data_IF_429897801709
#
_entry.id   IF_429897801709
#
_cell.length_a   1.000
_cell.length_b   1.000
_cell.length_c   1.000
_cell.angle_alpha   90.00
_cell.angle_beta   90.00
_cell.angle_gamma   90.00
#
_symmetry.space_group_name_H-M   'P 1'
#
loop_
_entity.id
_entity.type
_entity.pdbx_description
1 polymer ?
#
# COMPACT_ATOMS: atom_id res chain seq x y z
N UNK A 1 12.31 -5.21 16.88
CA UNK A 1 10.79 -5.35 16.66
C UNK A 1 10.93 -5.32 15.19
N UNK A 2 10.96 -3.96 14.34
CA UNK A 2 10.97 -3.62 13.31
C UNK A 2 11.36 -4.98 12.02
N UNK A 3 12.86 -5.21 12.47
CA UNK A 3 13.64 -6.01 11.55
C UNK A 3 13.23 -7.94 11.41
N UNK A 4 12.61 -7.58 12.34
CA UNK A 4 12.16 -9.27 12.54
C UNK A 4 10.58 -8.84 12.44
N UNK A 5 9.99 -8.20 12.32
CA UNK A 5 8.44 -8.07 11.70
C UNK A 5 8.73 -7.93 9.65
N UNK A 6 9.84 -7.65 9.59
CA UNK A 6 10.09 -7.55 8.21
C UNK A 6 10.32 -8.50 7.44
N UNK A 7 11.16 -9.23 8.32
CA UNK A 7 11.61 -11.14 7.93
C UNK A 7 10.68 -12.06 8.07
N UNK A 8 9.67 -12.07 8.68
CA UNK A 8 8.75 -12.59 8.74
C UNK A 8 7.74 -12.13 8.31
N UNK A 9 7.62 -11.03 7.38
CA UNK A 9 6.53 -10.59 6.59
C UNK A 9 6.35 -11.03 5.04
N UNK A 10 5.30 -12.10 4.10
CA UNK A 10 5.19 -11.87 2.71
C UNK A 10 5.24 -10.40 2.35
N UNK A 11 4.48 -9.35 2.82
CA UNK A 11 3.97 -8.21 2.17
C UNK A 11 4.16 -6.81 3.35
N UNK A 12 4.95 -6.03 2.66
CA UNK A 12 4.90 -4.80 3.53
C UNK A 12 4.08 -3.77 2.99
N UNK A 13 3.27 -3.03 3.96
CA UNK A 13 2.71 -1.78 3.29
C UNK A 13 2.91 -0.50 4.19
N UNK A 14 3.35 0.24 3.49
CA UNK A 14 3.54 1.56 4.17
C UNK A 14 3.15 2.67 3.80
N UNK A 15 2.95 4.39 3.57
CA UNK A 15 2.96 5.25 3.25
C UNK A 15 4.57 5.84 2.97
N UNK A 16 4.08 7.27 2.24
CA UNK A 16 5.19 8.13 1.56
C UNK A 16 5.89 8.60 2.91
N UNK A 17 5.47 9.09 3.79
CA UNK A 17 5.96 9.48 5.04
C UNK A 17 7.03 8.64 5.55
N UNK A 18 6.46 7.46 5.89
CA UNK A 18 6.63 6.34 6.53
C UNK A 18 8.21 5.63 5.92
N UNK A 19 7.92 5.60 4.53
CA UNK A 19 9.22 4.99 3.65
C UNK A 19 10.42 5.54 4.34
N UNK A 20 10.80 6.91 4.20
CA UNK A 20 12.06 7.50 4.61
C UNK A 20 12.32 7.50 6.12
N UNK A 21 11.29 7.62 6.73
CA UNK A 21 11.90 7.09 8.32
C UNK A 21 12.17 5.34 8.18
N UNK A 22 11.39 4.57 7.86
CA UNK A 22 12.05 2.80 7.65
C UNK A 22 13.27 2.36 7.16
N UNK A 23 13.98 3.41 5.75
CA UNK A 23 15.07 3.99 5.46
C UNK A 23 16.32 4.01 6.50
N UNK A 24 15.96 5.35 6.70
CA UNK A 24 16.66 5.51 7.65
C UNK A 24 16.99 5.10 9.36
N UNK A 25 15.61 4.27 9.97
CA UNK A 25 16.33 3.69 10.85
C UNK A 25 16.36 2.47 10.42
N UNK A 26 16.86 1.68 9.10
CA UNK A 26 17.39 0.73 8.59
C UNK A 26 18.72 0.96 8.60
N UNK A 27 19.32 1.78 8.35
CA UNK A 27 20.91 2.23 8.29
C UNK A 27 20.80 2.11 6.65
N UNK A 28 19.66 2.41 5.84
CA UNK A 28 20.36 1.80 4.63
C UNK A 28 20.27 3.26 3.81
N UNK A 29 20.89 3.65 2.57
CA UNK A 29 21.46 4.66 1.20
C UNK A 29 20.05 5.12 1.02
N UNK A 30 19.68 6.52 0.92
CA UNK A 30 18.99 6.89 -0.10
C UNK A 30 18.78 6.70 -1.04
N UNK A 31 18.18 6.14 -2.07
CA UNK A 31 18.10 5.80 -3.33
C UNK A 31 17.06 6.79 -4.56
N UNK A 32 17.74 7.01 -5.73
CA UNK A 32 16.99 8.27 -6.33
C UNK A 32 15.55 8.21 -6.39
N UNK A 33 15.25 6.84 -6.52
CA UNK A 33 13.54 7.11 -7.09
C UNK A 33 12.54 5.99 -5.25
N UNK A 34 11.56 6.29 -5.11
CA UNK A 34 10.47 5.23 -4.50
C UNK A 34 11.17 3.71 -4.75
N UNK A 35 10.73 3.62 -5.99
CA UNK A 35 10.96 2.02 -6.58
C UNK A 35 12.10 1.14 -6.13
N UNK A 36 13.32 2.28 -6.24
CA UNK A 36 14.58 1.33 -5.43
C UNK A 36 14.42 1.20 -4.57
N UNK A 37 13.84 1.89 -3.40
CA UNK A 37 13.82 1.80 -2.67
C UNK A 37 13.02 0.32 -1.87
N UNK A 38 11.46 0.32 -2.71
CA UNK A 38 11.15 -0.41 -2.30
C UNK A 38 11.34 -1.82 -3.07
N UNK A 39 12.15 -1.62 -3.77
CA UNK A 39 12.68 -3.16 -4.53
C UNK A 39 14.38 -3.48 -3.27
N UNK A 40 15.04 -2.37 -3.05
CA UNK A 40 15.96 -2.50 -1.62
C UNK A 40 15.36 -3.63 -0.97
N UNK A 41 13.81 -3.00 -0.11
CA UNK A 41 13.32 -3.90 0.50
C UNK A 41 13.03 -4.96 0.40
N UNK A 42 12.67 -5.63 -0.75
CA UNK A 42 12.34 -7.11 -1.58
C UNK A 42 13.22 -7.72 -0.88
N UNK A 43 14.44 -7.45 -1.67
CA UNK A 43 16.05 -7.73 -1.60
C UNK A 43 16.25 -8.45 -0.45
N UNK A 44 16.38 -7.59 0.64
CA UNK A 44 16.70 -7.54 2.02
C UNK A 44 16.02 -8.28 2.85
N UNK A 45 14.86 -7.94 2.85
CA UNK A 45 13.79 -8.93 3.59
C UNK A 45 12.97 -10.26 3.02
N UNK A 46 13.20 -10.66 1.65
CA UNK A 46 12.10 -11.67 0.87
C UNK A 46 11.25 -11.27 1.24
N UNK A 47 10.78 -9.94 0.78
CA UNK A 47 8.88 -9.89 0.36
C UNK A 47 8.72 -10.31 -0.70
N UNK A 48 7.54 -10.44 -0.38
CA UNK A 48 6.85 -10.46 -1.91
C UNK A 48 6.25 -9.59 -2.73
N UNK A 49 5.48 -8.83 -1.96
CA UNK A 49 5.44 -7.65 -2.19
C UNK A 49 5.57 -6.19 -1.22
N UNK A 50 6.07 -5.17 -2.12
CA UNK A 50 5.81 -3.72 -1.01
C UNK A 50 4.96 -2.50 -1.64
N UNK A 51 3.85 -2.23 -0.77
CA UNK A 51 2.62 -1.53 -1.07
C UNK A 51 3.34 -0.01 -0.64
N UNK A 52 3.45 1.01 -1.39
CA UNK A 52 3.82 2.76 -1.10
C UNK A 52 2.58 3.02 -1.01
N UNK A 53 1.48 3.92 0.01
CA UNK A 53 0.69 4.65 -0.52
C UNK A 53 0.88 5.89 -0.10
N UNK A 54 0.33 7.32 -1.20
CA UNK A 54 1.04 8.24 -1.25
C UNK A 54 -0.55 9.10 -1.24
N UNK A 55 -1.36 8.71 -0.48
CA UNK A 55 -2.76 9.65 -0.36
C UNK A 55 -3.65 9.68 -1.59
N UNK A 56 -3.71 10.82 -1.57
CA UNK A 56 -4.58 11.53 -2.99
C UNK A 56 -3.60 10.94 -4.48
N UNK A 57 -2.34 11.15 -4.22
CA UNK A 57 -1.38 10.75 -5.58
C UNK A 57 -1.23 8.95 -5.61
N UNK A 58 -2.49 8.10 -5.57
CA UNK A 58 -2.45 6.80 -5.39
C UNK A 58 -1.34 6.22 -4.44
N UNK A 59 -1.17 5.20 -5.40
CA UNK A 59 0.40 3.86 -4.91
C UNK A 59 1.07 3.57 -5.88
N UNK A 60 2.22 2.68 -4.80
CA UNK A 60 3.33 2.15 -6.03
C UNK A 60 3.21 0.87 -5.36
N UNK A 61 2.83 -0.27 -6.12
CA UNK A 61 2.84 -1.65 -6.18
C UNK A 61 4.48 -1.81 -6.02
N UNK A 62 5.19 -2.74 -6.06
CA UNK A 62 6.03 -3.41 -6.47
C UNK A 62 6.37 -4.66 -5.89
N UNK A 63 7.21 -5.41 -7.12
CA UNK A 63 7.61 -6.99 -6.38
C UNK A 63 8.32 -7.53 -7.28
N UNK A 64 8.84 -8.17 -7.21
CA UNK A 64 10.56 -9.03 -8.11
C UNK A 64 10.38 -8.51 -9.40
N UNK A 65 8.68 -9.09 -10.20
CA UNK A 65 9.19 -8.50 -11.47
C UNK A 65 8.53 -7.67 -11.94
N UNK A 66 7.51 -6.53 -11.38
CA UNK A 66 6.96 -5.73 -12.06
C UNK A 66 6.67 -4.59 -10.95
N UNK A 67 6.34 -3.24 -11.49
CA UNK A 67 5.69 -2.11 -10.89
C UNK A 67 4.59 -1.43 -11.14
N UNK A 68 3.72 -1.33 -10.47
CA UNK A 68 2.18 -0.65 -10.77
C UNK A 68 2.27 0.44 -10.07
N UNK A 69 2.43 1.46 -10.63
CA UNK A 69 1.40 3.04 -10.69
C UNK A 69 0.03 3.07 -10.33
N UNK A 70 -0.71 3.53 -9.55
CA UNK A 70 -1.97 3.82 -9.86
C UNK A 70 -1.98 5.27 -9.44
N UNK A 71 -2.94 6.20 -10.34
CA UNK A 71 -2.54 7.79 -10.12
C UNK A 71 -3.45 8.50 -8.82
N UNK A 72 -4.16 7.16 -7.99
CA UNK A 72 -4.64 8.05 -7.39
C UNK A 72 -6.56 8.61 -7.53
N UNK A 73 -7.37 8.19 -6.78
CA UNK A 73 -8.81 8.80 -7.28
C UNK A 73 -8.99 10.14 -6.55
N UNK A 74 -9.60 11.30 -7.16
CA UNK A 74 -10.01 11.93 -6.52
C UNK A 74 -11.48 11.73 -6.23
N UNK A 75 -11.76 11.83 -4.71
CA UNK A 75 -12.66 11.87 -4.09
C UNK A 75 -12.90 13.14 -3.53
N UNK A 76 -13.57 13.59 -2.83
CA UNK A 76 -14.33 14.30 -1.56
C UNK A 76 -13.85 13.77 -0.07
N UNK A 77 -12.39 13.77 0.54
CA UNK A 77 -12.24 13.71 1.82
C UNK A 77 -12.66 13.96 2.69
N UNK A 78 -13.97 13.35 3.50
CA UNK A 78 -14.61 13.70 4.52
C UNK A 78 -13.95 13.08 5.95
N UNK A 79 -13.08 11.98 5.84
CA UNK A 79 -12.42 11.34 7.26
C UNK A 79 -11.50 10.53 6.48
N UNK A 80 -10.53 10.48 7.09
CA UNK A 80 -9.38 9.44 6.83
C UNK A 80 -8.95 8.32 7.36
N UNK A 81 -9.68 8.20 8.68
CA UNK A 81 -9.53 7.05 9.71
C UNK A 81 -9.99 6.05 8.98
N UNK A 82 -9.19 4.45 9.15
CA UNK A 82 -9.85 3.40 8.46
C UNK A 82 -9.51 3.36 7.36
N UNK A 83 -8.94 4.34 6.09
CA UNK A 83 -8.79 4.40 4.70
C UNK A 83 -7.84 3.51 4.60
N UNK A 84 -6.77 3.59 5.27
CA UNK A 84 -5.35 2.66 5.35
C UNK A 84 -5.95 1.03 5.57
N UNK A 85 -6.73 0.92 6.55
CA UNK A 85 -7.20 -0.01 6.89
C UNK A 85 -8.04 -1.26 5.67
N UNK A 86 -8.89 -0.50 4.63
CA UNK A 86 -9.68 -0.42 3.78
C UNK A 86 -8.86 -1.24 2.72
N UNK A 87 -7.70 -0.01 2.46
CA UNK A 87 -6.60 -0.33 1.44
C UNK A 87 -6.60 -1.81 1.90
N UNK A 88 -5.98 -1.74 3.13
CA UNK A 88 -5.10 -3.03 3.52
C UNK A 88 -6.17 -4.59 3.09
N UNK A 89 -6.93 -4.51 3.65
CA UNK A 89 -8.02 -5.74 3.69
C UNK A 89 -8.04 -5.65 1.98
N UNK A 90 -8.45 -4.57 1.45
CA UNK A 90 -8.52 -5.09 -0.36
C UNK A 90 -7.52 -5.94 -0.82
N UNK A 91 -6.20 -4.96 -1.14
CA UNK A 91 -5.00 -5.79 -0.64
C UNK A 91 -4.82 -7.50 -0.78
N UNK A 92 -4.91 -7.84 0.73
CA UNK A 92 -4.94 -8.86 1.28
C UNK A 92 -6.03 -9.84 0.32
N UNK A 93 -7.10 -9.12 0.01
CA UNK A 93 -8.27 -10.30 -0.58
C UNK A 93 -7.85 -10.34 -2.14
N UNK A 94 -7.27 -9.40 -2.73
CA UNK A 94 -6.88 -9.45 -4.02
C UNK A 94 -6.08 -10.61 -4.21
N UNK A 95 -4.91 -10.29 -3.06
CA UNK A 95 -3.21 -10.90 -3.76
C UNK A 95 -3.76 -12.74 -3.11
N UNK A 96 -4.81 -13.22 -2.03
CA UNK A 96 -4.48 -14.33 -1.76
C UNK A 96 -5.43 -14.79 -3.24
N UNK A 97 -6.37 -13.86 -3.88
CA UNK A 97 -7.26 -14.40 -4.88
C UNK A 97 -5.96 -14.84 -6.38
N UNK A 98 -4.64 -14.64 -5.95
CA UNK A 98 -3.95 -14.28 -7.22
C UNK A 98 -3.66 -13.43 -8.29
N UNK A 99 -4.41 -12.72 -8.02
CA UNK A 99 -5.02 -11.62 -9.04
C UNK A 99 -3.86 -10.71 -9.50
N UNK A 100 -3.77 -10.25 -10.87
CA UNK A 100 -2.82 -9.11 -10.97
C UNK A 100 -2.76 -7.81 -10.38
N UNK A 101 -0.92 -7.83 -10.26
CA UNK A 101 -0.84 -6.45 -9.41
C UNK A 101 -1.41 -5.18 -9.75
N UNK A 102 -2.20 -4.92 -10.84
CA UNK A 102 -2.82 -3.87 -11.66
C UNK A 102 -4.76 -3.89 -10.57
N UNK A 103 -5.13 -5.02 -10.51
CA UNK A 103 -6.09 -5.46 -10.36
C UNK A 103 -6.03 -5.27 -8.39
N UNK A 104 -5.03 -5.47 -7.75
CA UNK A 104 -4.65 -5.49 -6.27
C UNK A 104 -4.78 -4.24 -6.28
N UNK A 105 -3.76 -3.43 -6.79
CA UNK A 105 -3.55 -2.16 -6.93
C UNK A 105 -4.79 -1.08 -6.98
N UNK A 106 -5.94 -1.65 -7.88
CA UNK A 106 -7.12 -0.87 -8.44
C UNK A 106 -8.06 -1.06 -7.48
N UNK A 107 -8.40 -2.32 -6.98
CA UNK A 107 -8.92 -2.43 -5.43
C UNK A 107 -8.99 -2.10 -4.07
N UNK A 108 -7.34 -1.93 -3.96
CA UNK A 108 -7.14 -1.17 -2.61
C UNK A 108 -7.23 0.24 -3.00
N UNK A 109 -6.95 1.24 -4.10
CA UNK A 109 -7.24 2.27 -4.17
C UNK A 109 -8.46 2.57 -4.10
N UNK A 110 -9.60 1.86 -4.61
CA UNK A 110 -11.20 2.02 -4.67
C UNK A 110 -11.94 1.82 -3.43
N UNK A 111 -11.34 1.18 -2.59
CA UNK A 111 -11.75 0.87 -1.03
C UNK A 111 -11.11 1.79 -0.17
N UNK A 112 -10.01 1.70 -0.02
CA UNK A 112 -9.23 3.04 0.51
C UNK A 112 -9.57 4.58 0.42
N UNK A 113 -10.10 4.64 -1.13
CA UNK A 113 -10.34 5.91 -1.24
C UNK A 113 -11.79 6.45 -0.98
N UNK A 114 -12.67 5.15 -1.06
CA UNK A 114 -13.78 5.03 -0.63
C UNK A 114 -14.23 5.38 0.87
N UNK A 115 -13.52 4.76 1.75
CA UNK A 115 -13.49 4.83 3.14
C UNK A 115 -13.48 6.29 3.33
N UNK A 116 -12.12 6.75 2.57
CA UNK A 116 -12.04 7.97 2.91
C UNK A 116 -12.80 9.40 2.67
N UNK A 117 -13.62 8.72 2.10
CA UNK A 117 -14.99 9.50 1.49
C UNK A 117 -15.98 9.67 2.27
N UNK A 118 -16.15 8.80 3.65
CA UNK A 118 -17.16 8.70 4.40
C UNK A 118 -16.96 9.10 5.54
N UNK A 119 -17.77 8.81 6.46
CA UNK A 119 -17.22 9.31 8.18
C UNK A 119 -17.84 8.11 8.97
N UNK A 120 -15.92 7.87 9.43
CA UNK A 120 -15.87 6.95 10.15
C UNK A 120 -14.85 5.85 9.57
N UNK A 121 -14.28 4.80 10.84
CA UNK A 121 -13.57 3.85 9.78
C UNK A 121 -14.17 3.19 9.25
N UNK A 122 -15.64 2.23 9.44
CA UNK A 122 -16.28 0.81 9.34
C UNK A 122 -17.48 1.73 8.69
N UNK A 123 -17.54 1.99 7.34
CA UNK A 123 -18.68 2.81 6.99
C UNK A 123 -19.59 1.76 6.43
N UNK A 124 -21.16 1.74 6.47
CA UNK A 124 -22.06 0.74 6.24
C UNK A 124 -21.70 0.69 4.85
N UNK A 125 -21.77 -0.85 4.04
CA UNK A 125 -21.49 -1.16 2.63
C UNK A 125 -22.84 -0.68 2.14
N UNK A 126 -22.12 0.12 1.17
CA UNK A 126 -23.63 0.55 0.09
C UNK A 126 -23.02 0.19 -1.52
N UNK A 127 -24.02 0.00 -2.45
CA UNK A 127 -24.09 -0.35 -3.98
C UNK A 127 -22.21 -0.32 -4.39
N UNK A 128 -21.45 1.25 -3.77
CA UNK A 128 -19.96 1.49 -4.61
C UNK A 128 -18.94 0.40 -4.37
N UNK A 129 -18.95 -0.48 -3.29
CA UNK A 129 -18.20 -1.36 -3.42
C UNK A 129 -18.83 -2.86 -3.42
N UNK A 130 -19.47 -2.89 -4.26
CA UNK A 130 -19.67 -4.25 -4.87
C UNK A 130 -19.03 -4.30 -6.25
#
# INVERSE_FOLDING_TARGET
IITQSLKISSILKLNDEELPILIDLLGYQKKESEEELCRLLIEKYGLDLVCLTKGRNGSLLVNERETVKYPGRKVTVIDTVGAGDAFTAALAIQYLKGSSLERISEAANKLGSWVASQAGATPPANKYVQ
#
